data_IF_728638129195
#
_entry.id   IF_728638129195
#
_cell.length_a   1.000
_cell.length_b   1.000
_cell.length_c   1.000
_cell.angle_alpha   90.00
_cell.angle_beta   90.00
_cell.angle_gamma   90.00
#
_symmetry.space_group_name_H-M   'P 1'
#
loop_
_entity.id
_entity.type
_entity.pdbx_description
1 polymer ?
#
# COMPACT_ATOMS: atom_id res chain seq x y z
N UNK A 1 2.80 5.12 -35.20
CA UNK A 1 2.11 4.67 -33.76
C UNK A 1 2.46 3.72 -32.83
N UNK A 2 3.31 4.02 -31.82
CA UNK A 2 4.11 3.47 -30.92
C UNK A 2 2.72 2.77 -29.74
N UNK A 3 2.26 1.64 -29.97
CA UNK A 3 1.40 1.64 -28.80
C UNK A 3 2.13 0.60 -27.45
N UNK A 4 1.65 1.68 -27.01
CA UNK A 4 2.43 1.86 -25.24
C UNK A 4 1.74 0.62 -24.84
N UNK A 5 2.58 -0.51 -23.87
CA UNK A 5 2.01 -1.63 -23.33
C UNK A 5 1.08 -0.70 -21.82
N UNK A 6 -0.01 -1.33 -21.90
CA UNK A 6 -0.83 -0.57 -20.13
C UNK A 6 -0.93 -1.89 -19.20
N UNK A 7 0.08 -3.00 -19.40
CA UNK A 7 0.12 -3.45 -18.29
C UNK A 7 1.51 -4.45 -18.31
N UNK A 8 2.22 -4.15 -17.81
CA UNK A 8 3.46 -5.12 -17.75
C UNK A 8 3.32 -6.29 -16.22
N UNK A 9 3.51 -7.72 -17.13
CA UNK A 9 3.41 -8.64 -15.59
C UNK A 9 5.29 -9.69 -16.21
N UNK A 10 5.40 -9.12 -14.88
CA UNK A 10 7.31 -9.97 -14.91
C UNK A 10 7.32 -11.09 -13.71
N UNK A 11 7.54 -12.45 -14.07
CA UNK A 11 7.21 -13.41 -13.27
C UNK A 11 8.79 -13.57 -13.06
N UNK A 12 10.09 -12.93 -13.28
CA UNK A 12 11.14 -13.16 -12.75
C UNK A 12 11.85 -11.89 -12.04
N UNK A 13 12.59 -12.72 -10.91
CA UNK A 13 13.22 -11.85 -9.86
C UNK A 13 14.40 -10.62 -10.43
N UNK A 14 14.78 -11.37 -11.52
CA UNK A 14 15.97 -9.60 -11.69
C UNK A 14 15.40 -8.65 -12.94
N UNK A 15 14.61 -7.97 -12.41
CA UNK A 15 14.17 -6.72 -13.64
C UNK A 15 15.23 -5.86 -12.93
N UNK A 16 16.23 -5.73 -13.87
CA UNK A 16 16.92 -3.80 -13.52
C UNK A 16 15.78 -3.08 -13.70
N UNK A 17 15.29 -2.38 -12.93
CA UNK A 17 13.51 -0.91 -13.16
C UNK A 17 14.41 -0.17 -14.09
N UNK A 18 15.95 0.56 -14.58
CA UNK A 18 16.04 1.40 -15.79
C UNK A 18 16.22 0.35 -17.41
N UNK A 19 15.78 -0.99 -17.38
CA UNK A 19 15.32 -1.36 -18.16
C UNK A 19 14.40 -1.43 -18.71
N UNK A 20 13.33 -0.70 -18.08
CA UNK A 20 11.94 -0.25 -19.03
C UNK A 20 11.76 1.08 -19.00
N UNK A 21 10.57 1.45 -19.63
CA UNK A 21 10.08 2.69 -19.85
C UNK A 21 8.80 2.55 -18.93
N UNK A 22 8.99 3.12 -17.56
CA UNK A 22 7.76 3.35 -16.76
C UNK A 22 7.01 4.61 -17.00
N UNK A 23 7.33 5.21 -17.56
CA UNK A 23 6.37 6.59 -18.26
C UNK A 23 4.94 6.24 -18.76
N UNK A 24 4.54 5.28 -18.93
CA UNK A 24 3.55 4.72 -19.82
C UNK A 24 3.25 3.69 -19.21
N UNK A 25 3.55 3.34 -18.04
CA UNK A 25 3.04 1.68 -17.31
C UNK A 25 2.01 2.10 -16.32
N UNK A 26 0.84 2.34 -16.38
CA UNK A 26 -0.29 2.57 -15.48
C UNK A 26 -0.71 1.15 -14.82
N UNK A 27 -0.44 -0.09 -15.19
CA UNK A 27 -0.33 -0.98 -14.09
C UNK A 27 0.81 -2.19 -14.29
N UNK A 28 1.35 -2.69 -13.21
CA UNK A 28 2.32 -3.39 -12.86
C UNK A 28 2.19 -4.05 -11.97
N UNK A 29 2.71 -5.50 -12.49
CA UNK A 29 2.13 -6.89 -11.22
C UNK A 29 3.84 -7.74 -11.73
N UNK A 30 4.12 -7.67 -10.29
CA UNK A 30 5.79 -8.99 -10.22
C UNK A 30 5.71 -9.69 -9.16
N UNK A 31 6.47 -10.42 -9.13
CA UNK A 31 6.45 -11.35 -7.89
C UNK A 31 8.21 -11.04 -7.81
N UNK A 32 8.79 -11.33 -6.64
CA UNK A 32 9.79 -11.76 -5.95
C UNK A 32 10.80 -10.06 -5.85
N UNK A 33 10.40 -9.17 -5.66
CA UNK A 33 11.10 -7.96 -5.42
C UNK A 33 11.64 -7.29 -4.15
N UNK A 34 12.87 -6.76 -4.32
CA UNK A 34 13.43 -6.37 -3.01
C UNK A 34 12.42 -5.04 -2.80
N UNK A 35 12.63 -4.38 -1.29
CA UNK A 35 11.84 -2.84 -1.15
C UNK A 35 12.80 -1.91 -1.74
N UNK A 36 14.07 -2.16 -2.05
CA UNK A 36 14.67 -0.69 -2.92
C UNK A 36 14.47 -0.40 -4.51
N UNK A 37 14.58 -1.88 -5.06
CA UNK A 37 13.62 -2.33 -6.64
C UNK A 37 12.21 -1.75 -6.43
N UNK A 38 11.33 -1.70 -5.63
CA UNK A 38 9.90 -1.30 -5.20
C UNK A 38 10.02 0.27 -5.59
N UNK A 39 10.70 0.53 -4.50
CA UNK A 39 11.18 2.23 -4.06
C UNK A 39 11.94 2.76 -5.74
N UNK A 40 12.12 2.21 -6.61
CA UNK A 40 12.91 2.52 -7.86
C UNK A 40 11.61 2.61 -8.28
N UNK A 41 11.13 1.23 -8.65
CA UNK A 41 9.78 1.39 -9.77
C UNK A 41 9.41 2.73 -9.21
N UNK A 42 8.92 2.45 -7.97
CA UNK A 42 7.67 3.81 -7.77
C UNK A 42 8.59 5.33 -8.18
N UNK A 43 9.13 5.15 -7.67
CA UNK A 43 9.99 6.78 -8.42
C UNK A 43 10.60 6.84 -10.17
N UNK A 44 10.64 5.65 -10.58
CA UNK A 44 10.21 5.81 -12.40
C UNK A 44 9.10 5.81 -12.68
N UNK A 45 8.28 5.45 -12.23
CA UNK A 45 7.08 5.29 -12.68
C UNK A 45 5.65 6.48 -12.49
N UNK A 46 5.83 7.66 -12.62
CA UNK A 46 4.92 8.79 -12.64
C UNK A 46 3.60 8.45 -12.87
N UNK A 47 3.21 7.25 -13.88
CA UNK A 47 2.20 7.46 -13.95
C UNK A 47 1.07 5.77 -13.45
N UNK A 48 2.03 5.09 -12.74
CA UNK A 48 1.67 3.86 -12.06
C UNK A 48 0.11 4.13 -11.14
N UNK A 49 -0.86 3.36 -11.44
CA UNK A 49 -1.97 3.61 -10.37
C UNK A 49 -2.46 2.23 -10.01
N UNK A 50 -2.00 1.07 -10.60
CA UNK A 50 -2.06 0.19 -9.94
C UNK A 50 -0.74 -1.19 -9.73
N UNK A 51 -0.55 -1.44 -8.42
CA UNK A 51 0.61 -2.20 -8.23
C UNK A 51 0.15 -3.69 -7.17
N UNK A 52 0.81 -5.03 -8.01
CA UNK A 52 0.39 -6.06 -7.43
C UNK A 52 1.64 -6.94 -7.40
N UNK A 53 2.27 -6.86 -6.21
CA UNK A 53 3.38 -7.51 -5.81
C UNK A 53 3.19 -8.73 -5.33
N UNK A 54 3.90 -10.14 -5.38
CA UNK A 54 3.26 -11.37 -4.78
C UNK A 54 3.99 -11.60 -3.53
N UNK A 55 5.53 -11.25 -3.59
CA UNK A 55 6.56 -11.69 -2.87
C UNK A 55 7.14 -10.34 -2.54
N UNK A 56 7.04 -9.92 -1.82
CA UNK A 56 8.37 -8.65 -1.43
C UNK A 56 9.36 -9.61 -0.62
N UNK A 57 10.80 -9.51 -0.84
CA UNK A 57 12.18 -9.34 -0.45
C UNK A 57 12.52 -8.42 0.10
N UNK A 58 13.51 -8.40 0.99
CA UNK A 58 14.58 -7.81 1.53
C UNK A 58 16.30 -8.13 1.20
N UNK A 59 16.90 -7.68 0.58
CA UNK A 59 18.28 -7.57 0.50
C UNK A 59 19.06 -6.70 1.62
N UNK A 60 20.25 -6.86 1.65
CA UNK A 60 20.82 -5.79 2.40
C UNK A 60 21.64 -4.87 1.39
N UNK A 61 21.03 -4.01 1.45
CA UNK A 61 21.19 -2.81 0.26
C UNK A 61 22.67 -2.18 0.25
N UNK A 62 23.16 -1.82 -1.05
CA UNK A 62 24.44 -1.32 -1.01
C UNK A 62 24.32 -0.24 -0.72
N UNK A 63 23.59 0.10 -0.06
CA UNK A 63 24.01 1.73 -0.01
C UNK A 63 21.93 2.37 0.87
N UNK A 64 21.96 1.63 1.83
CA UNK A 64 20.29 1.68 2.81
C UNK A 64 20.06 3.36 2.61
N UNK A 65 20.61 4.65 2.66
CA UNK A 65 19.85 5.94 2.53
C UNK A 65 19.46 6.48 2.02
N UNK A 66 20.07 5.68 0.42
CA UNK A 66 19.61 6.09 -0.99
C UNK A 66 18.86 5.29 -1.48
N UNK A 67 18.79 3.78 -1.33
CA UNK A 67 17.91 2.64 -1.13
C UNK A 67 16.31 3.03 -0.84
N UNK A 68 16.20 3.06 0.57
CA UNK A 68 15.27 3.42 1.37
C UNK A 68 14.92 5.02 1.53
N UNK A 69 15.19 5.96 0.51
CA UNK A 69 14.51 7.86 0.74
C UNK A 69 13.10 7.51 0.47
N UNK A 70 12.30 7.91 1.06
CA UNK A 70 11.20 8.39 1.35
C UNK A 70 10.29 8.92 -0.22
N UNK A 71 9.52 8.13 -0.48
CA UNK A 71 8.83 7.96 -1.82
C UNK A 71 7.10 8.98 -1.75
N UNK A 72 7.02 9.94 -2.41
CA UNK A 72 5.73 10.21 -2.52
C UNK A 72 4.96 9.52 -4.04
N UNK A 73 4.19 9.08 -3.91
CA UNK A 73 3.38 8.53 -4.78
C UNK A 73 2.05 9.00 -5.80
N UNK A 74 1.84 9.98 -6.56
CA UNK A 74 0.26 10.39 -6.22
C UNK A 74 -0.89 10.00 -6.84
N UNK A 75 -0.19 8.61 -7.61
CA UNK A 75 -1.19 8.62 -8.67
C UNK A 75 -1.65 6.67 -8.23
N UNK A 76 -0.90 6.09 -7.22
CA UNK A 76 -1.43 4.62 -6.82
C UNK A 76 -2.71 4.78 -6.01
N UNK A 77 -3.99 4.00 -7.12
CA UNK A 77 -4.88 3.93 -6.09
C UNK A 77 -5.14 2.37 -5.81
N UNK A 78 -4.61 1.79 -6.30
CA UNK A 78 -4.50 0.05 -5.85
C UNK A 78 -3.15 -0.47 -5.67
N UNK A 79 -3.45 -0.98 -4.10
CA UNK A 79 -1.78 -1.41 -3.56
C UNK A 79 -2.07 -3.41 -3.59
N UNK A 80 -1.27 -4.15 -3.91
CA UNK A 80 -1.70 -5.42 -3.53
C UNK A 80 -0.65 -6.01 -2.98
N UNK A 81 0.07 -6.63 -1.97
CA UNK A 81 1.31 -6.94 -1.56
C UNK A 81 1.53 -8.21 -1.17
N UNK A 82 1.93 -9.03 -1.18
CA UNK A 82 2.52 -10.47 -0.37
C UNK A 82 3.67 -9.61 0.48
N UNK A 83 3.72 -9.83 2.11
CA UNK A 83 5.21 -9.40 2.10
C UNK A 83 5.39 -10.17 3.71
N UNK A 84 6.14 -10.80 3.61
CA UNK A 84 7.35 -11.78 4.27
C UNK A 84 8.34 -11.29 5.33
N UNK A 85 8.83 -10.28 5.61
CA UNK A 85 9.50 -10.02 7.01
C UNK A 85 9.69 -8.46 7.07
N UNK A 86 8.91 -7.87 6.10
CA UNK A 86 9.66 -5.69 6.28
C UNK A 86 8.79 -5.05 5.61
N UNK A 87 7.58 -5.55 5.99
CA UNK A 87 6.61 -4.30 5.77
C UNK A 87 6.85 -2.76 6.65
N UNK A 88 7.33 -2.88 7.78
CA UNK A 88 7.93 -1.69 8.45
C UNK A 88 8.29 -0.62 7.19
N UNK A 89 9.67 -0.84 6.74
CA UNK A 89 10.46 -0.61 6.17
C UNK A 89 9.77 -0.25 4.85
N UNK A 90 8.66 -0.79 4.20
CA UNK A 90 8.05 -0.63 2.99
C UNK A 90 7.37 0.87 3.40
N UNK A 91 6.39 0.53 4.23
CA UNK A 91 5.64 1.70 4.88
C UNK A 91 6.07 2.92 5.60
N UNK A 92 7.61 2.82 5.99
CA UNK A 92 7.91 3.89 5.98
C UNK A 92 8.42 5.22 5.69
N UNK A 93 8.58 4.28 4.17
CA UNK A 93 9.40 4.42 2.99
C UNK A 93 8.58 5.24 2.24
N UNK A 94 7.09 5.12 2.27
CA UNK A 94 6.31 5.46 1.20
C UNK A 94 5.21 6.20 1.41
N UNK A 95 4.45 7.08 0.62
CA UNK A 95 3.33 7.81 1.49
C UNK A 95 2.66 7.60 -0.07
N UNK A 96 1.28 6.98 0.06
CA UNK A 96 0.29 6.78 -1.14
C UNK A 96 -0.83 8.16 -1.03
N UNK A 97 -0.82 9.40 -1.60
CA UNK A 97 -2.08 10.09 -0.90
C UNK A 97 -3.44 9.57 -1.68
N UNK A 98 -3.11 9.13 -2.94
CA UNK A 98 -4.84 8.51 -3.54
C UNK A 98 -4.75 7.27 -3.45
N UNK A 99 -4.46 6.16 -2.47
CA UNK A 99 -4.58 4.93 -2.53
C UNK A 99 -6.05 4.73 -2.16
N UNK A 100 -6.99 3.63 -2.46
CA UNK A 100 -8.49 3.94 -2.53
C UNK A 100 -8.07 2.41 -2.07
N UNK A 101 -7.41 1.48 -2.74
CA UNK A 101 -7.94 0.23 -2.18
C UNK A 101 -6.08 -0.61 -1.89
N UNK A 102 -6.31 -0.95 -0.42
CA UNK A 102 -4.93 -1.76 -0.21
C UNK A 102 -5.28 -3.27 -0.14
N UNK A 103 -4.72 -4.48 -0.46
CA UNK A 103 -4.05 -5.56 0.01
C UNK A 103 -3.58 -5.95 0.54
N UNK A 104 -3.21 -6.91 1.56
CA UNK A 104 -1.80 -7.15 2.54
C UNK A 104 -2.46 -8.52 2.40
N UNK A 105 -1.26 -9.61 2.16
CA UNK A 105 -1.25 -10.83 1.78
C UNK A 105 0.00 -11.27 2.51
N UNK A 106 -0.08 -12.45 4.22
CA UNK A 106 0.46 -12.41 5.10
C UNK A 106 1.01 -14.15 4.81
N UNK A 107 2.24 -14.55 5.84
CA UNK A 107 2.15 -15.94 6.07
C UNK A 107 2.16 -16.08 7.42
N UNK A 108 0.71 -16.12 7.92
CA UNK A 108 0.07 -16.25 9.11
C UNK A 108 0.98 -15.55 10.16
N UNK A 109 1.78 -14.42 10.16
CA UNK A 109 2.76 -13.82 11.09
C UNK A 109 1.43 -12.52 11.68
N UNK A 110 2.17 -12.10 12.35
CA UNK A 110 1.33 -10.71 13.38
C UNK A 110 1.63 -9.87 12.40
N UNK A 111 0.16 -9.06 12.10
CA UNK A 111 0.03 -7.71 11.68
C UNK A 111 0.92 -6.51 12.35
N UNK A 112 2.01 -5.97 11.41
CA UNK A 112 2.65 -4.99 12.03
C UNK A 112 2.23 -4.00 12.10
N UNK A 113 1.23 -3.57 13.16
CA UNK A 113 0.01 -2.60 13.16
C UNK A 113 0.39 -1.03 13.51
N UNK A 114 1.81 -0.71 14.00
CA UNK A 114 2.02 0.51 14.18
C UNK A 114 2.85 1.19 13.18
N UNK A 115 3.36 0.69 12.11
CA UNK A 115 3.58 0.85 10.69
C UNK A 115 2.84 1.23 9.99
N UNK A 116 1.68 0.47 10.10
CA UNK A 116 0.45 0.67 9.54
C UNK A 116 -0.09 1.73 9.62
N UNK A 117 -0.62 2.20 10.65
CA UNK A 117 -1.14 3.23 11.26
C UNK A 117 -0.68 4.68 11.08
N UNK A 118 0.69 4.56 11.19
CA UNK A 118 2.10 5.65 10.58
C UNK A 118 1.37 6.06 9.05
N UNK A 119 1.69 4.87 8.32
CA UNK A 119 1.23 5.42 7.24
C UNK A 119 -0.40 5.57 6.31
N UNK A 120 -1.20 4.71 7.47
CA UNK A 120 -2.77 5.53 6.94
C UNK A 120 -2.49 7.06 7.69
N UNK A 121 -1.64 7.66 8.45
CA UNK A 121 -1.60 8.74 9.36
C UNK A 121 -0.64 9.74 7.96
N UNK A 122 -0.12 9.42 7.07
CA UNK A 122 0.64 10.11 6.45
C UNK A 122 -0.15 9.87 4.90
N UNK A 123 -0.71 9.21 4.54
CA UNK A 123 -1.15 8.90 3.62
C UNK A 123 -2.97 9.59 3.17
N UNK A 124 -3.34 10.81 3.33
CA UNK A 124 -4.39 11.19 3.39
C UNK A 124 -5.76 10.94 3.18
N UNK A 125 -5.82 9.37 3.54
CA UNK A 125 -6.17 8.67 2.79
C UNK A 125 -7.91 8.74 2.88
N UNK A 126 -8.10 8.23 1.38
CA UNK A 126 -9.97 7.93 1.64
C UNK A 126 -10.17 6.33 1.43
N UNK A 127 -9.22 5.58 2.18
CA UNK A 127 -8.71 4.30 1.95
C UNK A 127 -10.23 3.69 1.67
N UNK A 128 -11.01 3.14 0.65
CA UNK A 128 -12.16 2.27 0.63
C UNK A 128 -12.07 1.25 0.91
N UNK A 129 -11.10 0.53 0.64
CA UNK A 129 -10.85 -0.73 0.95
C UNK A 129 -9.67 -1.18 1.54
N UNK A 130 -9.65 -2.70 2.85
CA UNK A 130 -8.17 -2.70 3.51
C UNK A 130 -8.91 -4.57 3.09
N UNK A 131 -7.88 -5.03 2.48
CA UNK A 131 -8.01 -6.69 2.58
C UNK A 131 -7.02 -7.00 3.33
N UNK A 132 -7.35 -7.95 4.53
CA UNK A 132 -5.66 -8.49 5.31
C UNK A 132 -6.00 -9.85 5.30
N UNK A 133 -5.17 -10.49 4.24
CA UNK A 133 -5.37 -12.03 3.79
C UNK A 133 -3.71 -12.79 4.82
N UNK A 134 -4.42 -13.80 5.10
CA UNK A 134 -3.60 -14.44 5.81
C UNK A 134 -2.81 -13.88 6.64
N UNK A 135 -3.26 -13.40 7.78
CA UNK A 135 -2.70 -12.52 8.78
C UNK A 135 -3.28 -12.93 10.23
N UNK A 136 -2.75 -12.96 11.11
CA UNK A 136 -2.89 -13.51 12.49
C UNK A 136 -3.49 -11.91 13.24
N UNK A 137 -4.32 -11.70 13.65
CA UNK A 137 -4.72 -10.11 14.16
C UNK A 137 -5.63 -10.37 15.54
N UNK A 138 -4.78 -9.65 16.32
CA UNK A 138 -5.77 -9.69 17.89
C UNK A 138 -6.80 -8.76 17.60
N UNK A 139 -8.11 -8.79 18.07
CA UNK A 139 -9.23 -8.14 17.89
C UNK A 139 -8.70 -6.85 18.51
N UNK A 140 -7.65 -6.70 19.29
CA UNK A 140 -7.18 -4.57 20.30
C UNK A 140 -6.32 -4.49 18.49
N UNK A 141 -5.86 -5.28 17.79
CA UNK A 141 -4.98 -4.70 16.42
C UNK A 141 -5.62 -3.90 15.61
N UNK A 142 -7.59 -4.98 15.68
CA UNK A 142 -8.32 -4.53 14.33
C UNK A 142 -9.02 -3.44 15.00
N UNK A 143 -9.22 -3.21 16.12
CA UNK A 143 -9.66 -1.80 16.89
C UNK A 143 -8.64 -0.52 16.74
N UNK A 144 -7.50 -0.81 16.81
CA UNK A 144 -6.83 0.29 16.75
C UNK A 144 -6.64 0.54 15.45
N UNK A 145 -6.33 -0.18 14.05
CA UNK A 145 -6.38 0.37 12.94
C UNK A 145 -7.66 0.83 12.12
N UNK A 146 -9.13 0.18 12.86
CA UNK A 146 -9.69 0.63 12.36
C UNK A 146 -10.12 1.75 13.08
N UNK A 147 -9.80 2.67 13.88
CA UNK A 147 -9.79 3.56 14.77
C UNK A 147 -8.58 4.83 13.66
N UNK A 148 -7.44 4.53 13.11
CA UNK A 148 -6.45 4.93 12.76
C UNK A 148 -7.02 5.07 11.15
N UNK A 149 -7.44 4.61 10.58
CA UNK A 149 -8.35 4.63 9.06
C UNK A 149 -9.78 5.66 9.29
N UNK A 150 -8.86 7.32 8.73
CA UNK A 150 -9.99 8.37 8.76
C UNK A 150 -11.09 7.84 7.95
N UNK A 151 -12.77 7.47 8.76
CA UNK A 151 -13.73 7.64 8.19
C UNK A 151 -14.19 8.24 7.10
N UNK A 152 -14.72 8.23 5.96
CA UNK A 152 -15.06 9.16 5.54
C UNK A 152 -16.49 10.35 5.71
N UNK A 153 -16.98 9.92 6.88
CA UNK A 153 -17.74 10.55 7.50
C UNK A 153 -17.20 12.11 8.18
N UNK A 154 -16.07 11.44 9.06
CA UNK A 154 -14.95 12.36 10.22
C UNK A 154 -15.01 13.68 9.50
N UNK A 155 -14.54 13.41 8.03
CA UNK A 155 -14.14 14.95 7.42
C UNK A 155 -15.01 15.30 6.86
N UNK A 156 -16.12 15.47 6.94
CA UNK A 156 -17.50 16.08 6.42
C UNK A 156 -17.70 17.46 7.58
N UNK A 157 -17.21 16.83 8.77
CA UNK A 157 -17.48 18.00 10.10
C UNK A 157 -16.54 18.99 10.68
N UNK A 158 -15.42 18.89 10.45
CA UNK A 158 -14.37 19.44 9.60
C UNK A 158 -14.56 21.05 8.67
N UNK A 159 -15.48 21.13 8.31
CA UNK A 159 -16.08 21.91 7.07
C UNK A 159 -17.64 22.43 7.76
N UNK A 160 -17.87 22.12 8.58
CA UNK A 160 -19.40 22.65 8.76
C UNK A 160 -19.83 21.76 10.21
N UNK A 161 -19.87 23.11 11.37
CA UNK A 161 -20.72 22.16 12.55
C UNK A 161 -22.21 21.38 12.57
N UNK A 162 -22.50 20.29 13.74
CA UNK A 162 -23.64 20.28 13.37
C UNK A 162 -23.81 18.22 13.68
N UNK A 163 -23.93 18.14 14.88
CA UNK A 163 -24.24 17.21 15.37
C UNK A 163 -24.56 15.68 14.84
N UNK A 164 -24.28 14.85 15.95
CA UNK A 164 -25.37 13.35 16.25
C UNK A 164 -25.16 11.91 15.96
N UNK A 165 -25.31 10.95 16.23
CA UNK A 165 -24.85 9.67 16.03
C UNK A 165 -25.24 8.41 15.79
N UNK A 166 -25.10 7.20 15.32
CA UNK A 166 -25.43 5.69 16.31
C UNK A 166 -24.69 4.90 15.77
N UNK A 167 -24.66 4.36 16.31
CA UNK A 167 -24.35 2.56 15.83
C UNK A 167 -24.92 0.94 15.34
N UNK A 168 -24.10 0.22 14.83
CA UNK A 168 -24.30 -1.18 14.30
C UNK A 168 -23.27 -2.21 14.54
N UNK A 169 -23.32 -3.44 14.35
CA UNK A 169 -22.47 -4.73 14.50
C UNK A 169 -22.53 -5.68 13.68
N UNK A 170 -21.61 -6.37 13.26
CA UNK A 170 -21.09 -7.93 13.01
C UNK A 170 -20.61 -8.24 12.07
N UNK A 171 -19.41 -9.31 12.14
CA UNK A 171 -18.68 -10.33 11.28
C UNK A 171 -18.62 -10.55 10.13
N UNK A 172 -17.02 -11.39 9.92
CA UNK A 172 -16.79 -12.07 8.82
C UNK A 172 -16.04 -10.00 7.96
N UNK A 173 -14.75 -10.03 8.33
CA UNK A 173 -13.77 -8.93 8.07
C UNK A 173 -12.92 -8.64 6.35
N UNK A 174 -14.49 -8.42 5.31
CA UNK A 174 -14.29 -7.80 4.30
C UNK A 174 -14.45 -6.36 4.93
N UNK A 175 -13.94 -5.43 5.16
CA UNK A 175 -13.92 -4.07 5.68
C UNK A 175 -14.26 -3.44 4.56
N UNK A 176 -15.38 -3.21 4.13
CA UNK A 176 -16.03 -2.47 2.72
C UNK A 176 -16.62 -1.19 3.80
N UNK A 177 -15.58 0.27 3.95
CA UNK A 177 -16.18 1.13 4.61
C UNK A 177 -16.95 2.23 3.83
N UNK A 178 -18.61 1.95 3.50
CA UNK A 178 -19.11 3.02 2.73
C UNK A 178 -19.04 3.73 3.28
#
# INVERSE_FOLDING_TARGET
MRVAPRAVILDRPFLSPHSLNWTNIPDFTTTLLDVDQILEILRLGPNLTKLHFDLISSRDALSPDEAYKHVVHPNIEFLDIGILSLMNLFFTSITLPSLDDLTLRGDCEHLPTEPLIEFFECSINYLKNLSLDDWVLTIEDAIVMAKAIPSSSDRCRRRTHIDRATTSTASNLLVVWR
#
